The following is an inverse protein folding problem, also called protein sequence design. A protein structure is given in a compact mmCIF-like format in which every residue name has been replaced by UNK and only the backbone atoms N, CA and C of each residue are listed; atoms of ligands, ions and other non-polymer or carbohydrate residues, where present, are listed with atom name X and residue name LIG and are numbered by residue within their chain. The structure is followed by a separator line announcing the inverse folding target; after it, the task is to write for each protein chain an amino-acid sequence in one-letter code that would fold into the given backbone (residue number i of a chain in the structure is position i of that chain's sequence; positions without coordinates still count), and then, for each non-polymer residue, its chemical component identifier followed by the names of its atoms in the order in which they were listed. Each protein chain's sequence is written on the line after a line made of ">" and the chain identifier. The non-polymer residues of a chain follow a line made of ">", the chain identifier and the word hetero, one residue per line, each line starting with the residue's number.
data_IF_137703786624
#
_entry.id   IF_137703786624
#
_cell.length_a   1.000
_cell.length_b   1.000
_cell.length_c   1.000
_cell.angle_alpha   90.00
_cell.angle_beta   90.00
_cell.angle_gamma   90.00
#
_symmetry.space_group_name_H-M   'P 1'
#
loop_
_entity.id
_entity.type
_entity.pdbx_description
1 polymer ?
#
# COMPACT_ATOMS: atom_id res chain seq x y z
N UNK A 1 9.61 1.99 8.60
CA UNK A 1 8.11 0.76 8.30
C UNK A 1 8.92 -0.44 8.44
N UNK A 2 8.12 -0.95 9.03
CA UNK A 2 8.83 -2.71 9.27
C UNK A 2 8.59 -3.26 8.67
N UNK A 3 9.18 -4.02 7.74
CA UNK A 3 9.19 -5.12 6.57
C UNK A 3 8.18 -6.43 6.97
N UNK A 4 7.24 -6.68 5.77
CA UNK A 4 6.30 -7.78 5.86
C UNK A 4 7.26 -9.24 5.80
N UNK A 5 8.42 -9.62 6.23
CA UNK A 5 9.49 -10.47 5.86
C UNK A 5 9.04 -11.71 6.31
N UNK A 6 7.56 -12.21 5.36
CA UNK A 6 7.41 -13.68 5.65
C UNK A 6 7.99 -14.59 4.61
N UNK A 7 8.97 -15.47 4.84
CA UNK A 7 9.74 -16.08 3.45
C UNK A 7 8.92 -17.21 3.61
N UNK A 8 7.95 -17.60 4.47
CA UNK A 8 7.15 -18.72 4.52
C UNK A 8 5.40 -18.47 3.81
N UNK A 9 5.30 -17.22 3.33
CA UNK A 9 4.11 -16.79 2.38
C UNK A 9 4.83 -17.41 0.90
N UNK A 10 3.63 -18.20 -0.17
CA UNK A 10 4.06 -17.95 -1.49
C UNK A 10 2.88 -17.33 -1.80
N UNK A 11 3.32 -15.81 -1.97
CA UNK A 11 2.60 -14.85 -2.73
C UNK A 11 1.57 -15.52 -4.10
N UNK A 12 2.51 -16.15 -4.80
CA UNK A 12 2.20 -16.70 -6.55
C UNK A 12 0.92 -17.35 -6.24
N UNK A 13 0.84 -18.38 -5.17
CA UNK A 13 0.10 -19.09 -4.95
C UNK A 13 -0.58 -19.08 -3.84
N UNK A 14 -0.73 -17.92 -3.31
CA UNK A 14 -1.48 -17.60 -1.80
C UNK A 14 -1.73 -18.64 -0.67
N UNK A 15 -0.31 -19.32 -0.83
CA UNK A 15 -0.51 -20.11 0.55
C UNK A 15 0.62 -19.55 1.64
N UNK A 16 0.63 -20.53 2.68
CA UNK A 16 1.54 -20.49 3.65
C UNK A 16 1.88 -21.96 4.17
N UNK A 17 2.86 -21.46 4.48
CA UNK A 17 2.99 -23.44 5.51
C UNK A 17 3.07 -23.42 7.04
N UNK A 18 3.27 -21.94 7.80
CA UNK A 18 3.29 -22.08 8.99
C UNK A 18 2.07 -21.19 9.76
N UNK A 19 1.35 -21.25 10.58
CA UNK A 19 -0.05 -20.84 11.73
C UNK A 19 0.33 -19.38 11.39
N UNK A 20 1.15 -18.58 11.54
CA UNK A 20 1.02 -17.05 11.59
C UNK A 20 0.67 -16.39 10.17
N UNK A 21 1.74 -16.74 9.15
CA UNK A 21 1.60 -16.36 7.44
C UNK A 21 0.41 -17.29 7.60
N UNK A 22 -0.40 -17.89 7.83
CA UNK A 22 -1.64 -18.51 7.11
C UNK A 22 -2.48 -18.12 7.93
N UNK A 23 -2.66 -16.70 9.27
CA UNK A 23 -3.12 -16.43 9.46
C UNK A 23 -3.51 -15.28 9.42
N UNK A 24 -2.31 -14.92 8.48
CA UNK A 24 -2.68 -13.56 8.22
C UNK A 24 -3.06 -13.41 6.70
N UNK A 25 -3.16 -14.59 5.72
CA UNK A 25 -3.07 -14.53 4.57
C UNK A 25 -4.35 -15.41 4.75
N UNK A 26 -5.55 -15.85 5.55
CA UNK A 26 -6.61 -15.97 5.93
C UNK A 26 -7.59 -14.25 5.79
N UNK A 27 -6.64 -13.86 6.77
CA UNK A 27 -6.78 -12.03 6.86
C UNK A 27 -7.51 -11.47 5.83
N UNK A 28 -6.00 -11.60 5.15
CA UNK A 28 -6.13 -10.82 3.98
C UNK A 28 -7.28 -11.28 2.69
N UNK A 29 -7.87 -12.60 2.93
CA UNK A 29 -8.35 -13.37 2.00
C UNK A 29 -9.98 -12.88 2.45
N UNK A 30 -10.12 -12.73 3.85
CA UNK A 30 -11.72 -12.70 4.82
C UNK A 30 -12.03 -11.06 4.22
N UNK A 31 -11.08 -10.19 4.29
CA UNK A 31 -11.49 -9.06 3.74
C UNK A 31 -11.19 -8.32 2.61
N UNK A 32 -11.46 -9.29 1.96
CA UNK A 32 -11.18 -9.26 -0.18
C UNK A 32 -10.24 -8.39 -0.26
N UNK A 33 -8.69 -8.38 0.07
CA UNK A 33 -7.66 -7.55 -0.07
C UNK A 33 -6.72 -8.28 -0.88
N UNK A 34 -6.27 -7.56 -1.85
CA UNK A 34 -5.81 -7.99 -2.92
C UNK A 34 -4.37 -7.76 -3.25
N UNK A 35 -3.28 -8.22 -2.94
CA UNK A 35 -1.63 -7.45 -3.24
C UNK A 35 -1.69 -7.20 -4.66
N UNK A 36 -1.18 -6.01 -4.61
CA UNK A 36 -0.83 -5.15 -5.67
C UNK A 36 0.40 -5.28 -6.15
N UNK A 37 1.34 -5.76 -5.48
CA UNK A 37 3.07 -6.15 -6.11
C UNK A 37 3.01 -7.32 -6.12
N UNK A 38 3.35 -7.55 -7.79
CA UNK A 38 3.54 -8.88 -8.43
C UNK A 38 4.85 -9.50 -8.28
N UNK A 39 5.57 -8.65 -8.32
CA UNK A 39 6.99 -9.08 -8.42
C UNK A 39 7.65 -9.27 -7.24
N UNK A 40 8.51 -10.16 -6.96
CA UNK A 40 9.31 -10.58 -5.61
C UNK A 40 10.60 -9.06 -5.84
N UNK A 41 10.99 -8.27 -4.54
CA UNK A 41 12.01 -7.21 -4.53
C UNK A 41 12.97 -8.17 -5.06
N UNK A 42 14.45 -7.40 -5.14
CA UNK A 42 15.46 -7.57 -5.88
C UNK A 42 15.99 -9.01 -4.96
N UNK A 43 16.34 -9.36 -3.71
CA UNK A 43 16.43 -10.61 -2.92
C UNK A 43 15.39 -11.54 -3.01
N UNK A 44 14.74 -11.81 -3.94
CA UNK A 44 13.78 -12.81 -3.98
C UNK A 44 12.53 -13.07 -3.69
N UNK A 45 12.52 -12.03 -1.70
CA UNK A 45 11.96 -11.95 -1.38
C UNK A 45 10.63 -10.54 -1.20
N UNK A 46 9.17 -11.35 -1.29
CA UNK A 46 8.64 -9.94 -1.21
C UNK A 46 8.17 -9.01 0.08
N UNK A 47 9.59 -7.94 0.59
CA UNK A 47 9.45 -7.57 1.45
C UNK A 47 8.39 -6.24 1.24
N UNK A 48 7.81 -5.93 0.67
CA UNK A 48 6.75 -5.00 1.00
C UNK A 48 5.37 -5.34 0.52
N UNK A 49 3.85 -4.93 0.78
CA UNK A 49 2.83 -5.51 0.65
C UNK A 49 2.29 -4.36 0.21
N UNK A 50 1.56 -4.57 -0.93
CA UNK A 50 0.43 -3.09 -1.02
C UNK A 50 -1.18 -3.72 -1.18
N UNK A 51 -1.68 -3.55 -0.54
CA UNK A 51 -3.19 -4.38 -0.40
C UNK A 51 -4.28 -2.77 -0.28
N UNK A 52 -4.96 -3.62 -1.43
CA UNK A 52 -6.34 -3.07 -1.51
C UNK A 52 -7.77 -3.64 -1.81
N UNK A 53 -8.73 -3.64 -0.95
CA UNK A 53 -9.96 -3.69 -1.53
C UNK A 53 -10.60 -3.51 -2.62
N UNK A 54 -10.06 -2.90 -3.82
CA UNK A 54 -10.76 -2.15 -4.89
C UNK A 54 -9.62 -2.08 -6.16
N UNK A 55 -9.62 -3.35 -7.20
CA UNK A 55 -8.79 -3.56 -8.18
C UNK A 55 -8.54 -2.03 -8.74
N UNK A 56 -9.54 -1.12 -8.96
CA UNK A 56 -9.54 -0.07 -9.91
C UNK A 56 -9.11 1.22 -9.15
N UNK A 57 -9.31 1.23 -7.75
CA UNK A 57 -8.74 1.71 -7.37
C UNK A 57 -7.01 3.09 -7.15
N UNK A 58 -6.70 1.52 -7.47
CA UNK A 58 -5.06 1.46 -7.80
C UNK A 58 -4.46 0.66 -9.09
N UNK A 59 -3.38 1.78 -9.32
CA UNK A 59 -3.28 0.67 -11.03
C UNK A 59 -0.82 1.32 -11.05
N UNK A 60 -1.03 1.10 -12.34
CA UNK A 60 0.59 1.40 -12.73
C UNK A 60 1.55 1.23 -11.52
N UNK A 61 1.55 0.37 -10.80
CA UNK A 61 2.18 -0.01 -9.48
C UNK A 61 3.94 -0.27 -10.45
N UNK A 62 4.55 -0.40 -9.71
CA UNK A 62 6.19 -0.24 -10.83
C UNK A 62 7.21 0.07 -9.28
N UNK A 63 7.94 -0.90 -9.70
CA UNK A 63 9.32 -0.84 -9.02
C UNK A 63 10.28 -0.18 -9.53
N UNK A 64 10.71 0.81 -8.79
CA UNK A 64 11.82 2.43 -9.14
C UNK A 64 13.14 1.34 -8.61
N UNK A 65 13.87 0.76 -7.88
CA UNK A 65 15.15 0.41 -7.53
C UNK A 65 14.47 0.95 -6.05
N UNK A 66 16.10 0.49 -4.95
CA UNK A 66 16.71 0.68 -4.17
C UNK A 66 16.90 2.10 -3.50
N UNK A 67 16.77 2.65 -2.60
CA UNK A 67 17.09 4.32 -1.59
C UNK A 67 18.28 3.99 -1.04
N UNK A 68 19.62 3.94 -1.62
CA UNK A 68 21.13 3.83 -1.23
C UNK A 68 21.29 2.44 -0.96
N UNK A 69 21.73 1.89 -0.04
CA UNK A 69 21.66 0.56 0.75
C UNK A 69 20.62 -0.05 0.96
N UNK A 70 19.14 0.58 1.04
CA UNK A 70 18.16 -0.58 1.65
C UNK A 70 18.10 -1.57 0.48
N UNK A 71 17.52 -2.39 1.14
CA UNK A 71 16.53 -3.80 0.66
C UNK A 71 15.88 -3.54 0.33
N UNK A 72 14.81 -2.74 0.25
CA UNK A 72 13.38 -2.49 0.32
C UNK A 72 13.84 -1.37 -1.44
N UNK A 73 12.68 -1.61 -2.34
CA UNK A 73 12.49 -1.02 -3.16
C UNK A 73 11.61 -0.07 -3.08
N UNK A 74 11.74 1.00 -3.76
CA UNK A 74 10.91 2.04 -4.13
C UNK A 74 9.20 1.54 -4.92
N UNK A 75 8.21 1.76 -3.77
CA UNK A 75 6.80 1.30 -5.39
C UNK A 75 6.26 2.20 -5.08
N UNK A 76 5.89 2.52 -6.85
CA UNK A 76 5.60 3.45 -7.47
C UNK A 76 3.95 3.13 -7.87
N UNK A 77 3.10 4.13 -7.68
CA UNK A 77 1.74 3.66 -7.76
C UNK A 77 0.86 4.87 -8.38
N UNK A 78 -0.18 4.72 -9.35
CA UNK A 78 -1.21 5.95 -9.15
C UNK A 78 -2.61 5.59 -8.28
N UNK A 79 -3.15 6.26 -7.54
CA UNK A 79 -4.41 5.76 -7.09
C UNK A 79 -5.57 6.37 -8.17
N UNK A 80 -6.36 5.98 -8.35
CA UNK A 80 -7.73 6.73 -9.35
C UNK A 80 -8.46 6.75 -8.18
N UNK A 81 -9.20 8.14 -8.85
CA UNK A 81 -10.29 8.65 -8.14
C UNK A 81 -11.65 8.74 -8.75
N UNK A 82 -12.66 8.60 -8.84
CA UNK A 82 -13.84 8.88 -9.61
C UNK A 82 -14.56 10.13 -8.95
N UNK A 83 -13.52 11.31 -9.59
CA UNK A 83 -14.28 12.58 -8.60
C UNK A 83 -15.57 13.21 -9.18
N UNK A 84 -16.36 12.97 -8.45
CA UNK A 84 -17.95 13.80 -8.48
C UNK A 84 -16.83 15.30 -7.96
N UNK A 85 -16.70 16.12 -8.79
CA UNK A 85 -16.82 17.34 -8.57
C UNK A 85 -17.15 18.18 -7.42
N UNK A 86 -17.44 17.88 -6.43
CA UNK A 86 -18.69 19.13 -5.88
C UNK A 86 -17.88 19.94 -5.40
N UNK A 87 -17.96 21.48 -6.00
CA UNK A 87 -16.87 22.46 -6.33
C UNK A 87 -17.51 22.99 -4.37
N UNK A 88 -16.61 22.47 -3.39
CA UNK A 88 -16.53 23.31 -2.46
C UNK A 88 -15.09 24.27 -2.79
N UNK A 89 -15.46 25.08 -1.87
CA UNK A 89 -14.05 26.35 -1.37
C UNK A 89 -12.94 25.60 -0.37
N UNK A 90 -11.92 24.87 -1.19
CA UNK A 90 -11.21 24.01 -0.30
C UNK A 90 -10.01 25.10 -0.27
N UNK A 91 -9.59 25.47 0.73
CA UNK A 91 -8.15 26.13 0.89
C UNK A 91 -7.01 25.01 0.44
N UNK A 92 -5.98 25.59 -0.30
CA UNK A 92 -5.21 24.91 -0.65
C UNK A 92 -4.09 25.11 0.54
N UNK A 93 -3.51 23.92 0.73
CA UNK A 93 -2.50 23.86 1.92
C UNK A 93 -1.57 23.69 1.31
N UNK A 94 -0.55 24.85 1.51
CA UNK A 94 0.57 24.93 0.71
C UNK A 94 1.81 24.18 1.90
N UNK A 95 2.06 22.97 1.43
CA UNK A 95 2.53 22.00 2.28
C UNK A 95 4.64 22.65 2.52
N UNK A 96 4.96 23.44 1.90
CA UNK A 96 5.95 24.14 2.06
C UNK A 96 6.40 24.66 2.90
N UNK A 97 5.41 25.34 3.42
CA UNK A 97 4.98 26.11 4.77
C UNK A 97 4.64 24.97 5.70
N UNK A 98 5.47 24.93 6.93
CA UNK A 98 4.49 23.67 7.88
C UNK A 98 3.56 23.66 8.30
N UNK A 99 2.53 24.12 7.87
CA UNK A 99 1.09 24.56 8.30
C UNK A 99 0.55 23.06 8.85
N UNK A 100 0.75 22.73 9.59
CA UNK A 100 0.19 21.47 9.95
C UNK A 100 -1.13 21.10 10.96
N UNK A 101 -0.94 22.45 11.13
CA UNK A 101 -2.64 22.73 12.20
C UNK A 101 -3.59 22.32 11.72
N UNK A 102 -4.13 22.42 10.07
CA UNK A 102 -5.28 22.07 9.55
C UNK A 102 -5.68 20.53 9.07
N UNK A 103 -4.59 19.53 9.97
CA UNK A 103 -4.73 18.03 9.48
C UNK A 103 -5.84 17.61 10.26
N UNK A 104 -6.21 18.11 11.32
CA UNK A 104 -7.49 18.10 12.41
C UNK A 104 -8.62 17.75 11.96
N UNK A 105 -9.03 18.52 11.00
CA UNK A 105 -10.80 19.03 11.22
C UNK A 105 -11.24 18.14 9.78
N UNK A 106 -10.62 17.21 9.03
CA UNK A 106 -10.91 16.39 7.96
C UNK A 106 -11.24 15.06 8.30
N UNK A 107 -10.83 14.46 9.77
CA UNK A 107 -11.23 13.38 10.00
C UNK A 107 -11.56 12.66 11.12
N UNK A 108 -13.01 13.54 11.63
CA UNK A 108 -13.72 13.38 12.58
C UNK A 108 -15.42 13.38 12.39
N UNK A 109 -15.93 13.40 10.70
CA UNK A 109 -16.86 13.48 10.13
C UNK A 109 -17.87 11.81 10.08
N UNK A 110 -17.64 10.83 10.30
CA UNK A 110 -17.73 9.58 10.09
C UNK A 110 -19.13 9.56 11.13
#
# INVERSE_FOLDING_TARGET
>A
MEGFNHPDICWRDNTARHKKPSTFLECVNNNFLLQMVEKPMRRGGMLDLGLTNNDGLVGNVKLKGSLGCSDHEIVEFKIFRAARRVRSKLTTLDFRREDFGLLREGCLAE
#
